data_IF_903115306861
#
_entry.id   IF_903115306861
#
_cell.length_a   1.000
_cell.length_b   1.000
_cell.length_c   1.000
_cell.angle_alpha   90.00
_cell.angle_beta   90.00
_cell.angle_gamma   90.00
#
_symmetry.space_group_name_H-M   'P 1'
#
loop_
_entity.id
_entity.type
_entity.pdbx_description
1 polymer ?
#
# COMPACT_ATOMS: atom_id res chain seq x y z
N UNK A 1 -4.29 -4.54 22.24
CA UNK A 1 -4.20 -5.40 21.31
C UNK A 1 -3.00 -6.31 22.54
N UNK A 2 -2.90 -7.59 21.98
CA UNK A 2 -2.03 -8.38 22.69
C UNK A 2 -0.80 -8.65 21.84
N UNK A 3 0.26 -8.89 22.54
CA UNK A 3 1.44 -8.83 22.24
C UNK A 3 1.90 -9.61 20.65
N UNK A 4 1.06 -10.76 20.37
CA UNK A 4 0.83 -11.50 19.12
C UNK A 4 0.46 -10.87 18.09
N UNK A 5 -0.99 -9.91 18.35
CA UNK A 5 -1.92 -9.12 17.49
C UNK A 5 -1.21 -7.95 17.55
N UNK A 6 -0.14 -7.02 18.17
CA UNK A 6 1.15 -6.29 17.80
C UNK A 6 2.17 -6.70 16.82
N UNK A 7 2.54 -7.81 16.84
CA UNK A 7 3.29 -8.56 16.10
C UNK A 7 2.65 -8.73 14.85
N UNK A 8 1.93 -9.04 14.44
CA UNK A 8 0.77 -9.56 13.16
C UNK A 8 0.52 -7.89 12.65
N UNK A 9 0.55 -7.52 13.03
CA UNK A 9 0.67 -5.56 12.89
C UNK A 9 1.01 -5.12 12.33
N UNK A 10 2.56 -5.16 13.11
CA UNK A 10 3.75 -4.68 12.44
C UNK A 10 4.20 -5.76 11.50
N UNK A 11 4.19 -6.95 11.61
CA UNK A 11 4.86 -7.56 9.79
C UNK A 11 3.59 -7.00 8.63
N UNK A 12 2.55 -6.96 9.05
CA UNK A 12 1.10 -6.61 8.08
C UNK A 12 1.91 -5.31 7.73
N UNK A 13 2.04 -3.90 8.36
CA UNK A 13 2.62 -2.76 8.44
C UNK A 13 3.86 -2.92 7.09
N UNK A 14 4.91 -3.55 7.57
CA UNK A 14 5.52 -3.92 6.50
C UNK A 14 6.04 -4.40 5.42
N UNK A 15 4.67 -5.39 5.24
CA UNK A 15 4.37 -6.07 4.11
C UNK A 15 3.74 -5.18 3.24
N UNK A 16 2.92 -3.96 3.51
CA UNK A 16 1.90 -3.44 2.70
C UNK A 16 3.30 -2.12 2.93
N UNK A 17 3.78 -1.94 3.53
CA UNK A 17 5.42 -0.56 3.17
C UNK A 17 5.76 -1.13 1.58
N UNK A 18 5.80 -2.21 1.56
CA UNK A 18 7.08 -3.41 0.46
C UNK A 18 5.87 -2.99 -0.92
N UNK A 19 4.28 -3.81 -0.41
CA UNK A 19 3.47 -3.56 -1.58
C UNK A 19 3.22 -2.39 -2.43
N UNK A 20 3.95 -1.02 -1.32
CA UNK A 20 3.19 -0.01 -1.82
C UNK A 20 4.60 0.67 -2.73
N UNK A 21 5.82 -0.22 -2.49
CA UNK A 21 7.07 0.62 -2.78
C UNK A 21 7.05 -0.13 -4.57
N UNK A 22 6.22 -1.25 -5.04
CA UNK A 22 6.13 -2.44 -6.07
C UNK A 22 5.23 -1.29 -6.89
N UNK A 23 3.69 -0.83 -5.94
CA UNK A 23 2.47 -0.76 -6.65
C UNK A 23 2.84 0.86 -7.22
N UNK A 24 3.98 1.90 -6.70
CA UNK A 24 4.53 3.08 -7.37
C UNK A 24 5.30 3.04 -8.36
N UNK A 25 6.27 1.59 -8.38
CA UNK A 25 7.06 1.28 -9.49
C UNK A 25 5.98 0.75 -10.78
N UNK A 26 4.91 0.17 -10.33
CA UNK A 26 4.34 -0.64 -11.56
C UNK A 26 3.46 0.61 -12.04
N UNK A 27 3.16 1.67 -11.49
CA UNK A 27 2.32 3.13 -11.83
C UNK A 27 3.00 3.82 -12.56
N UNK A 28 4.53 4.35 -12.17
CA UNK A 28 5.53 4.97 -13.09
C UNK A 28 5.33 4.50 -14.15
N UNK A 29 5.86 3.13 -14.58
CA UNK A 29 6.05 2.30 -15.49
C UNK A 29 4.83 2.93 -16.32
N UNK A 30 3.83 2.19 -16.42
CA UNK A 30 2.55 2.29 -16.73
C UNK A 30 1.87 4.22 -17.56
N UNK A 31 2.45 4.94 -16.49
CA UNK A 31 2.67 6.36 -16.96
C UNK A 31 3.54 6.59 -17.76
N UNK A 32 4.88 6.19 -17.91
CA UNK A 32 5.92 6.29 -18.52
C UNK A 32 6.14 5.78 -19.76
N UNK A 33 5.76 4.44 -19.96
CA UNK A 33 5.35 3.90 -21.04
C UNK A 33 4.22 4.09 -22.03
N UNK A 34 3.43 5.10 -21.93
CA UNK A 34 1.40 5.21 -22.54
C UNK A 34 0.75 3.84 -22.50
N UNK A 35 1.73 2.97 -21.27
CA UNK A 35 -0.03 1.85 -20.72
C UNK A 35 -0.98 2.86 -20.92
N UNK A 36 -2.08 1.92 -21.05
CA UNK A 36 -3.44 1.91 -21.00
C UNK A 36 -4.43 2.50 -19.80
N UNK A 37 -5.08 3.52 -20.27
CA UNK A 37 -5.43 4.63 -19.32
C UNK A 37 -6.39 3.74 -18.21
N UNK A 38 -6.87 2.47 -18.69
CA UNK A 38 -7.33 1.82 -17.43
C UNK A 38 -6.59 0.76 -16.54
N UNK A 39 -5.39 0.57 -17.06
CA UNK A 39 -4.52 -0.59 -16.44
C UNK A 39 -3.56 1.15 -15.48
N UNK A 40 -3.58 2.35 -15.59
CA UNK A 40 -2.69 2.98 -15.23
C UNK A 40 -4.19 3.85 -13.92
N UNK A 41 -5.14 3.50 -14.71
CA UNK A 41 -5.93 3.88 -13.29
C UNK A 41 -6.29 2.86 -12.22
N UNK A 42 -6.04 1.73 -12.12
CA UNK A 42 -6.08 0.31 -11.62
C UNK A 42 -5.12 0.14 -11.20
N UNK A 43 -3.69 0.68 -11.08
CA UNK A 43 -2.41 0.90 -10.79
C UNK A 43 -2.28 2.15 -9.58
N UNK A 44 -3.36 2.98 -10.00
CA UNK A 44 -3.48 4.29 -8.91
C UNK A 44 -4.00 3.97 -7.86
N UNK A 45 -4.82 2.77 -7.95
CA UNK A 45 -6.18 2.42 -7.51
C UNK A 45 -5.78 1.87 -6.02
N UNK A 46 -4.98 0.96 -6.85
CA UNK A 46 -4.29 0.23 -5.49
C UNK A 46 -3.21 0.67 -5.16
N UNK A 47 -2.74 1.87 -5.37
CA UNK A 47 -1.31 2.73 -4.55
C UNK A 47 -2.32 3.54 -3.22
N UNK A 48 -3.60 3.97 -3.80
CA UNK A 48 -4.67 4.50 -2.63
C UNK A 48 -5.41 3.82 -1.72
N UNK A 49 -5.39 2.47 -1.72
CA UNK A 49 -6.04 1.56 -1.06
C UNK A 49 -4.68 1.23 -0.15
N UNK A 50 -3.54 1.25 -0.74
CA UNK A 50 -2.18 0.80 0.29
C UNK A 50 -2.38 2.04 1.25
N UNK A 51 -2.28 3.03 0.75
CA UNK A 51 -1.65 3.78 1.44
C UNK A 51 -3.22 4.20 2.73
N UNK A 52 -4.15 4.32 2.47
CA UNK A 52 -5.52 3.68 3.16
C UNK A 52 -5.45 2.89 4.55
N UNK A 53 -4.83 1.81 3.76
CA UNK A 53 -4.54 0.60 5.05
C UNK A 53 -3.46 1.18 5.77
N UNK A 54 -2.18 1.48 5.65
CA UNK A 54 -1.00 1.79 6.23
C UNK A 54 -1.52 2.88 6.95
N UNK A 55 -2.12 4.02 6.36
CA UNK A 55 -2.68 4.81 7.26
C UNK A 55 -4.12 4.27 8.59
N UNK A 56 -5.01 3.72 8.45
CA UNK A 56 -5.58 2.92 9.48
C UNK A 56 -4.70 1.95 10.55
N UNK A 57 -3.68 1.08 9.81
CA UNK A 57 -3.21 0.80 10.74
C UNK A 57 -1.96 1.46 11.41
N UNK A 58 -1.72 2.45 11.56
CA UNK A 58 -0.64 3.57 12.06
C UNK A 58 -1.49 4.34 13.25
N UNK A 59 -2.71 4.89 12.70
CA UNK A 59 -3.40 5.68 13.56
C UNK A 59 -4.01 3.93 14.72
N UNK A 60 -4.11 3.20 14.54
CA UNK A 60 -3.65 2.17 15.57
C UNK A 60 -3.10 2.07 16.51
N UNK A 61 -1.97 3.32 16.49
CA UNK A 61 -0.67 2.99 17.23
C UNK A 61 -0.76 4.17 17.86
N UNK A 62 -2.17 5.29 18.07
CA UNK A 62 -2.20 6.12 18.61
C UNK A 62 -3.41 6.39 19.50
N UNK A 63 -4.05 5.63 19.35
CA UNK A 63 -5.47 5.01 20.17
C UNK A 63 -5.43 3.90 21.40
#
# INVERSE_FOLDING_TARGET
MNKHDEQRRRDLVKTLAKAKEQAEIAYLYLVTNEGDPEETMNAKQVLGNIDSALEQLGAAEQS
#
